data_IF_841031581421
#
_entry.id   IF_841031581421
#
_cell.length_a   1.000
_cell.length_b   1.000
_cell.length_c   1.000
_cell.angle_alpha   90.00
_cell.angle_beta   90.00
_cell.angle_gamma   90.00
#
_symmetry.space_group_name_H-M   'P 1'
#
loop_
_entity.id
_entity.type
_entity.pdbx_description
1 polymer ?
#
# COMPACT_ATOMS: atom_id res chain seq x y z
N UNK A 1 -17.65 0.74 37.41
CA UNK A 1 -16.68 1.60 36.77
C UNK A 1 -15.48 1.29 36.27
N UNK A 2 -14.82 0.61 36.66
CA UNK A 2 -13.18 0.20 35.98
C UNK A 2 -13.38 -0.78 34.82
N UNK A 3 -14.40 -1.81 34.65
CA UNK A 3 -14.74 -2.87 33.74
C UNK A 3 -15.16 -2.12 32.52
N UNK A 4 -15.97 -1.32 32.82
CA UNK A 4 -16.69 -0.34 31.62
C UNK A 4 -15.35 0.53 31.17
N UNK A 5 -14.65 1.34 31.71
CA UNK A 5 -13.45 1.95 31.27
C UNK A 5 -12.84 0.78 30.29
N UNK A 6 -12.07 -0.45 30.97
CA UNK A 6 -11.73 -1.10 29.93
C UNK A 6 -12.39 -1.80 29.04
N UNK A 7 -13.86 -1.86 29.13
CA UNK A 7 -14.43 -2.04 27.70
C UNK A 7 -13.78 -0.80 26.61
N UNK A 8 -14.25 0.54 26.80
CA UNK A 8 -14.43 0.99 25.99
C UNK A 8 -13.18 1.47 25.79
N UNK A 9 -12.07 1.51 26.53
CA UNK A 9 -11.21 1.46 25.90
C UNK A 9 -10.19 0.26 25.22
N UNK A 10 -10.66 -0.68 24.74
CA UNK A 10 -11.10 -1.96 24.23
C UNK A 10 -11.58 -1.70 22.56
N UNK A 11 -12.99 -1.19 22.89
CA UNK A 11 -13.47 -1.08 21.60
C UNK A 11 -12.69 0.46 20.75
N UNK A 12 -12.64 1.28 21.26
CA UNK A 12 -11.59 2.32 21.01
C UNK A 12 -10.46 1.81 20.01
N UNK A 13 -9.73 0.97 21.19
CA UNK A 13 -8.40 0.55 20.27
C UNK A 13 -8.75 -0.17 18.82
N UNK A 14 -9.48 -1.00 18.70
CA UNK A 14 -10.22 -1.86 18.05
C UNK A 14 -11.23 -1.18 16.65
N UNK A 15 -11.34 0.11 16.78
CA UNK A 15 -12.24 1.11 15.61
C UNK A 15 -11.10 1.46 15.41
N UNK A 16 -9.89 1.88 16.45
CA UNK A 16 -8.56 2.60 15.73
C UNK A 16 -7.82 2.04 14.51
N UNK A 17 -7.70 0.49 14.78
CA UNK A 17 -6.76 -0.67 14.10
C UNK A 17 -7.88 -0.77 12.85
N UNK A 18 -8.99 -0.62 13.12
CA UNK A 18 -9.99 -0.78 11.52
C UNK A 18 -9.56 -0.03 10.94
N UNK A 19 -10.22 1.63 11.40
CA UNK A 19 -9.70 2.69 10.97
C UNK A 19 -8.33 3.05 9.88
N UNK A 20 -7.21 2.78 10.87
CA UNK A 20 -5.81 2.57 10.35
C UNK A 20 -6.01 1.49 8.50
N UNK A 21 -6.34 0.25 9.22
CA UNK A 21 -6.62 -0.55 7.93
C UNK A 21 -7.43 0.06 6.69
N UNK A 22 -8.45 0.57 6.74
CA UNK A 22 -8.96 1.55 5.71
C UNK A 22 -8.48 2.51 4.89
N UNK A 23 -7.80 3.33 6.09
CA UNK A 23 -6.82 4.18 5.31
C UNK A 23 -5.91 3.97 4.76
N UNK A 24 -4.80 2.69 5.18
CA UNK A 24 -3.69 1.99 4.19
C UNK A 24 -4.17 1.38 3.11
N UNK A 25 -5.53 0.96 3.26
CA UNK A 25 -6.52 -0.04 2.02
C UNK A 25 -6.66 1.37 0.66
N UNK A 26 -7.16 2.23 1.29
CA UNK A 26 -7.24 3.63 0.39
C UNK A 26 -5.43 3.85 -0.10
N UNK A 27 -4.93 4.15 0.70
CA UNK A 27 -3.66 4.45 0.14
C UNK A 27 -2.59 3.27 -1.16
N UNK A 28 -2.96 2.18 -0.35
CA UNK A 28 -2.18 0.99 -1.66
C UNK A 28 -3.50 1.15 -2.44
N UNK A 29 -4.69 1.53 -2.95
CA UNK A 29 -5.23 1.26 -4.26
C UNK A 29 -4.84 2.67 -5.36
N UNK A 30 -4.61 3.88 -4.30
CA UNK A 30 -3.69 4.92 -5.40
C UNK A 30 -2.75 4.74 -5.64
N UNK A 31 -1.56 3.64 -4.41
CA UNK A 31 -0.12 3.66 -5.34
C UNK A 31 -0.31 2.53 -6.63
N UNK A 32 -1.56 1.81 -6.76
CA UNK A 32 -1.51 0.92 -7.33
C UNK A 32 -2.13 1.41 -8.92
N UNK A 33 -2.72 2.51 -8.73
CA UNK A 33 -3.42 3.41 -9.90
C UNK A 33 -2.02 4.37 -10.49
N UNK A 34 -1.29 4.50 -9.40
CA UNK A 34 0.09 5.37 -9.84
C UNK A 34 1.55 4.60 -10.37
N UNK A 35 1.44 3.37 -9.92
CA UNK A 35 2.48 2.48 -10.39
C UNK A 35 2.23 2.17 -12.14
N UNK A 36 0.49 1.77 -11.92
CA UNK A 36 -0.11 1.84 -13.88
C UNK A 36 0.68 2.82 -14.20
N UNK A 37 0.15 4.13 -14.13
CA UNK A 37 0.48 5.12 -14.83
C UNK A 37 1.76 5.72 -15.24
N UNK A 38 2.52 5.50 -14.23
CA UNK A 38 4.07 5.08 -14.16
C UNK A 38 4.66 4.30 -15.05
N UNK A 39 4.15 2.85 -15.46
CA UNK A 39 4.79 1.82 -16.28
C UNK A 39 4.08 2.24 -17.87
N UNK A 40 2.92 2.80 -17.97
CA UNK A 40 2.39 3.34 -19.14
C UNK A 40 3.39 4.73 -19.94
N UNK A 41 3.89 5.46 -18.88
CA UNK A 41 4.60 6.62 -18.98
C UNK A 41 5.85 6.45 -19.39
N UNK A 42 6.58 4.77 -19.02
CA UNK A 42 7.55 4.34 -19.53
C UNK A 42 7.63 3.77 -20.44
N UNK A 43 6.25 3.09 -20.90
CA UNK A 43 6.35 2.14 -22.35
C UNK A 43 6.30 2.90 -23.18
N UNK A 44 5.65 4.29 -23.32
CA UNK A 44 5.56 5.76 -24.10
C UNK A 44 6.95 6.56 -24.41
N UNK A 45 7.66 5.99 -23.48
CA UNK A 45 8.98 6.77 -23.75
C UNK A 45 9.77 6.02 -24.38
N UNK A 46 9.92 4.72 -24.17
CA UNK A 46 10.12 3.51 -24.72
C UNK A 46 10.14 3.57 -26.40
N UNK A 47 8.65 3.56 -26.71
CA UNK A 47 8.19 3.46 -28.06
C UNK A 47 8.93 5.34 -28.59
N UNK A 48 9.18 6.10 -28.18
CA UNK A 48 9.43 7.67 -28.59
C UNK A 48 11.47 7.07 -28.65
N UNK A 49 12.09 5.94 -27.80
CA UNK A 49 13.10 5.91 -27.85
C UNK A 49 13.64 5.40 -29.16
N UNK A 50 12.68 4.15 -29.25
CA UNK A 50 13.00 3.31 -30.33
C UNK A 50 12.67 4.04 -31.66
N UNK A 51 12.05 5.21 -31.39
CA UNK A 51 11.71 5.90 -32.78
C UNK A 51 12.91 7.22 -32.89
N UNK A 52 14.12 7.01 -32.23
CA UNK A 52 14.62 7.75 -32.20
C UNK A 52 14.54 9.41 -31.50
N UNK A 53 13.21 9.82 -30.85
CA UNK A 53 12.82 10.90 -30.38
C UNK A 53 13.45 10.83 -29.36
N UNK A 54 13.91 10.49 -28.62
CA UNK A 54 14.29 10.31 -27.24
C UNK A 54 15.47 9.35 -26.94
N UNK A 55 15.93 9.86 -25.18
CA UNK A 55 17.52 9.34 -24.77
C UNK A 55 17.49 8.48 -24.30
N UNK A 56 18.35 7.78 -23.61
CA UNK A 56 18.40 6.55 -22.88
C UNK A 56 18.41 7.17 -21.73
N UNK A 57 18.74 8.40 -21.57
CA UNK A 57 19.00 9.32 -19.98
C UNK A 57 17.25 9.50 -19.67
N UNK A 58 16.72 9.87 -20.59
CA UNK A 58 15.08 10.09 -20.19
C UNK A 58 14.62 8.78 -19.58
N UNK A 59 14.91 7.63 -21.11
CA UNK A 59 14.57 6.44 -20.49
C UNK A 59 14.37 5.62 -18.79
N UNK A 60 15.88 5.93 -18.71
CA UNK A 60 16.40 5.61 -17.33
C UNK A 60 16.01 6.65 -16.85
N UNK A 61 15.79 7.37 -17.02
CA UNK A 61 14.77 8.32 -15.30
C UNK A 61 13.52 8.21 -15.06
N UNK A 62 12.65 7.50 -16.36
CA UNK A 62 11.15 6.89 -16.05
C UNK A 62 10.85 5.62 -15.59
N UNK A 63 12.20 5.06 -15.77
CA UNK A 63 12.10 3.70 -15.83
C UNK A 63 12.91 3.66 -13.94
N UNK A 64 13.92 4.68 -13.36
CA UNK A 64 13.54 4.87 -11.90
C UNK A 64 12.43 4.93 -11.05
N UNK A 65 11.57 6.28 -12.12
CA UNK A 65 10.39 6.53 -11.06
C UNK A 65 9.59 5.36 -11.38
N UNK A 66 9.14 4.80 -11.98
CA UNK A 66 8.21 3.18 -11.92
C UNK A 66 8.95 2.37 -10.98
N UNK A 67 10.15 2.10 -10.73
CA UNK A 67 10.85 1.29 -9.57
C UNK A 67 10.24 1.66 -8.41
N UNK A 68 10.86 2.83 -7.86
CA UNK A 68 10.89 4.00 -7.05
C UNK A 68 8.79 3.72 -6.32
N UNK A 69 7.88 3.76 -7.58
CA UNK A 69 6.49 3.82 -7.14
C UNK A 69 6.19 2.17 -6.59
N UNK A 70 6.76 1.19 -7.60
CA UNK A 70 6.65 -0.02 -6.98
C UNK A 70 7.12 -0.10 -5.68
N UNK A 71 8.71 0.41 -5.58
CA UNK A 71 8.85 -0.55 -3.98
C UNK A 71 7.98 0.70 -3.23
N UNK A 72 7.65 1.48 -3.57
CA UNK A 72 6.36 2.15 -1.94
C UNK A 72 5.26 1.61 -2.18
N UNK A 73 4.74 1.10 -2.96
CA UNK A 73 3.48 -0.12 -3.22
C UNK A 73 3.90 -1.10 -2.49
N UNK A 74 4.76 -1.89 -2.79
CA UNK A 74 5.11 -2.98 -2.21
C UNK A 74 5.21 -2.65 -0.64
N UNK A 75 5.96 -1.75 -0.16
CA UNK A 75 5.88 -1.34 1.24
C UNK A 75 4.66 -0.95 1.81
N UNK A 76 3.53 -0.44 1.39
CA UNK A 76 2.55 -0.15 1.77
C UNK A 76 1.70 -1.21 1.44
N UNK A 77 1.95 -2.57 0.91
CA UNK A 77 0.75 -3.51 0.61
C UNK A 77 1.44 -4.62 2.18
N UNK A 78 2.52 -4.36 2.37
CA UNK A 78 3.07 -5.39 3.67
C UNK A 78 2.97 -4.59 4.66
N UNK A 79 2.54 -2.93 5.01
CA UNK A 79 2.04 -2.71 6.06
C UNK A 79 0.75 -3.10 6.40
N UNK A 80 -0.04 -2.56 5.18
CA UNK A 80 -1.54 -2.84 4.95
C UNK A 80 -1.65 -4.70 5.34
N UNK A 81 -1.02 -5.56 4.81
CA UNK A 81 -1.09 -6.88 5.13
C UNK A 81 -0.82 -7.01 6.99
N UNK A 82 0.47 -6.68 7.97
CA UNK A 82 0.61 -6.14 9.35
C UNK A 82 -0.59 -5.51 10.05
N UNK A 83 -1.35 -4.50 9.38
CA UNK A 83 -2.25 -3.86 10.19
C UNK A 83 -3.76 -4.56 10.12
N UNK A 84 -3.68 -5.68 8.79
CA UNK A 84 -4.73 -6.46 8.88
C UNK A 84 -4.43 -7.43 9.96
N UNK A 85 -3.74 -7.76 10.14
CA UNK A 85 -3.35 -9.12 11.19
C UNK A 85 -3.63 -8.56 12.66
N UNK A 86 -2.91 -7.22 12.88
CA UNK A 86 -3.10 -6.34 14.26
C UNK A 86 -4.65 -6.55 14.75
N UNK A 87 -5.13 -6.00 13.62
CA UNK A 87 -6.55 -6.03 13.70
C UNK A 87 -7.68 -7.35 14.47
N UNK A 88 -6.67 -8.38 13.28
CA UNK A 88 -7.67 -9.94 13.34
C UNK A 88 -7.29 -10.62 14.89
N UNK A 89 -5.66 -9.78 15.51
CA UNK A 89 -5.23 -10.04 16.96
C UNK A 89 -6.02 -9.67 17.96
N UNK A 90 -6.62 -8.60 17.84
CA UNK A 90 -7.19 -7.34 18.64
C UNK A 90 -8.81 -7.91 18.71
N UNK A 91 -9.24 -8.77 17.86
CA UNK A 91 -10.16 -9.42 17.88
C UNK A 91 -10.63 -10.80 18.36
N UNK A 92 -8.82 -11.45 18.23
CA UNK A 92 -8.52 -12.92 19.15
C UNK A 92 -9.07 -13.75 18.27
N UNK A 93 -9.38 -13.76 17.20
CA UNK A 93 -9.27 -14.17 15.91
C UNK A 93 -8.19 -15.08 15.17
N UNK A 94 -6.87 -14.45 15.30
CA UNK A 94 -6.15 -14.94 14.18
C UNK A 94 -5.68 -15.82 14.16
N UNK A 95 -5.87 -17.08 15.35
CA UNK A 95 -5.44 -18.46 15.41
C UNK A 95 -6.63 -19.17 14.17
N UNK A 96 -7.70 -18.73 14.33
CA UNK A 96 -8.37 -19.37 13.17
C UNK A 96 -8.47 -18.84 11.50
N UNK A 97 -7.57 -18.03 11.32
CA UNK A 97 -7.05 -17.33 10.02
C UNK A 97 -6.03 -18.73 9.59
N UNK A 98 -5.10 -18.01 10.43
CA UNK A 98 -3.93 -18.87 10.41
C UNK A 98 -3.36 -20.06 9.74
N UNK A 99 -4.27 -20.89 10.29
CA UNK A 99 -4.55 -22.38 10.26
C UNK A 99 -4.59 -23.16 8.92
#
# INVERSE_FOLDING_TARGET
NKKKEALVKLENAQRTYYQNTINLKQSLDLLAVTNDNYKRMLDAEQAKFNAGESSLFIVNSRELKWIESREKYIKTYSDYRKSILDYYHSLGILPQIVQ
#
